data_IF_850311499583
#
_entry.id   IF_850311499583
#
_cell.length_a   1.000
_cell.length_b   1.000
_cell.length_c   1.000
_cell.angle_alpha   90.00
_cell.angle_beta   90.00
_cell.angle_gamma   90.00
#
_symmetry.space_group_name_H-M   'P 1'
#
loop_
_entity.id
_entity.type
_entity.pdbx_description
1 polymer ?
#
# COMPACT_ATOMS: atom_id res chain seq x y z
N UNK A 1 -0.27 -14.01 4.39
CA UNK A 1 1.46 -13.13 3.53
C UNK A 1 0.57 -12.37 2.62
N UNK A 2 1.19 -11.04 2.16
CA UNK A 2 0.96 -9.81 1.04
C UNK A 2 0.55 -10.50 0.03
N UNK A 3 1.52 -11.55 -0.10
CA UNK A 3 1.04 -12.30 -1.98
C UNK A 3 0.56 -12.94 -1.81
N UNK A 4 -0.35 -14.18 -1.07
CA UNK A 4 -1.17 -15.12 -1.07
C UNK A 4 -2.62 -13.89 -0.88
N UNK A 5 -2.92 -12.65 -0.30
CA UNK A 5 -3.98 -12.07 -0.64
C UNK A 5 -3.73 -11.57 -1.88
N UNK A 6 -2.76 -11.05 -2.73
CA UNK A 6 -3.15 -10.77 -4.13
C UNK A 6 -3.28 -12.05 -4.93
N UNK A 7 -2.67 -13.48 -4.73
CA UNK A 7 -3.04 -14.64 -5.72
C UNK A 7 -4.57 -14.96 -5.46
N UNK A 8 -5.03 -14.83 -4.50
CA UNK A 8 -6.66 -15.48 -3.79
C UNK A 8 -7.37 -15.32 -4.92
N UNK A 9 -8.08 -16.72 -5.45
CA UNK A 9 -8.89 -16.76 -6.45
C UNK A 9 -8.38 -16.87 -7.91
N UNK A 10 -7.08 -16.56 -8.29
CA UNK A 10 -6.71 -16.22 -9.51
C UNK A 10 -6.88 -17.59 -10.18
N UNK A 11 -7.07 -17.58 -11.29
CA UNK A 11 -7.02 -18.77 -12.53
C UNK A 11 -5.08 -19.04 -12.72
N UNK A 12 -5.46 -20.40 -12.71
CA UNK A 12 -4.15 -20.72 -12.96
C UNK A 12 -2.72 -19.95 -13.93
N UNK A 13 -3.23 -19.74 -15.22
CA UNK A 13 -1.88 -19.03 -16.07
C UNK A 13 -2.23 -17.74 -15.41
N UNK A 14 -3.24 -16.73 -14.60
CA UNK A 14 -3.13 -15.51 -14.28
C UNK A 14 -1.89 -15.65 -12.34
N UNK A 15 -2.35 -16.78 -11.79
CA UNK A 15 -1.54 -16.85 -10.92
C UNK A 15 0.21 -17.21 -10.86
N UNK A 16 0.29 -17.90 -11.88
CA UNK A 16 1.36 -18.24 -12.26
C UNK A 16 2.21 -16.69 -12.99
N UNK A 17 1.70 -15.71 -13.87
CA UNK A 17 2.06 -14.66 -13.73
C UNK A 17 2.56 -14.10 -13.09
N UNK A 18 1.39 -13.62 -12.02
CA UNK A 18 1.52 -13.11 -11.04
C UNK A 18 2.74 -13.12 -10.13
N UNK A 19 3.07 -14.24 -10.09
CA UNK A 19 4.15 -14.91 -9.20
C UNK A 19 5.48 -14.24 -9.75
N UNK A 20 5.67 -14.76 -11.12
CA UNK A 20 6.69 -14.28 -11.68
C UNK A 20 6.88 -13.04 -11.92
N UNK A 21 5.85 -12.11 -12.07
CA UNK A 21 5.81 -10.86 -12.00
C UNK A 21 6.38 -10.03 -10.94
N UNK A 22 5.59 -10.46 -9.25
CA UNK A 22 5.54 -9.89 -8.18
C UNK A 22 6.95 -10.17 -7.84
N UNK A 23 7.59 -11.15 -8.09
CA UNK A 23 8.56 -11.73 -7.43
C UNK A 23 9.84 -11.38 -8.56
N UNK A 24 9.58 -10.38 -9.42
CA UNK A 24 10.92 -10.08 -10.51
C UNK A 24 11.19 -10.44 -10.98
N UNK A 25 11.04 -12.51 -11.25
CA UNK A 25 11.50 -13.13 -12.09
C UNK A 25 12.79 -13.75 -11.53
N UNK A 26 12.86 -13.41 -10.03
CA UNK A 26 13.77 -13.83 -9.30
C UNK A 26 13.73 -15.42 -8.33
N UNK A 27 14.68 -16.67 -8.97
CA UNK A 27 14.38 -17.76 -8.75
C UNK A 27 14.20 -18.12 -7.11
N UNK A 28 14.41 -17.51 -6.40
CA UNK A 28 15.32 -17.59 -5.22
C UNK A 28 13.88 -17.34 -4.39
N UNK A 29 13.14 -15.86 -4.69
CA UNK A 29 12.14 -15.72 -3.69
C UNK A 29 10.97 -17.12 -4.29
N UNK A 30 11.41 -17.54 -5.68
CA UNK A 30 10.06 -17.93 -6.50
C UNK A 30 10.10 -19.15 -5.47
N UNK A 31 11.04 -19.87 -5.24
CA UNK A 31 11.43 -21.31 -4.03
C UNK A 31 11.23 -20.83 -2.91
N UNK A 32 11.27 -19.56 -2.23
CA UNK A 32 11.12 -19.46 -1.30
C UNK A 32 9.81 -19.58 -0.70
N UNK A 33 9.21 -18.80 -1.55
CA UNK A 33 7.37 -18.75 -1.43
C UNK A 33 6.93 -20.21 -1.75
N UNK A 34 7.26 -21.20 -2.23
CA UNK A 34 7.17 -22.50 -2.88
C UNK A 34 7.48 -23.50 -1.07
N UNK A 35 8.58 -23.28 -0.80
CA UNK A 35 8.59 -23.85 0.10
C UNK A 35 7.75 -23.66 1.72
N UNK A 36 7.04 -22.12 1.45
CA UNK A 36 6.30 -21.67 2.42
C UNK A 36 4.72 -22.61 1.78
N UNK A 37 4.65 -22.63 0.95
CA UNK A 37 3.44 -23.19 0.59
C UNK A 37 3.36 -24.99 0.90
N UNK A 38 5.10 -25.43 0.92
CA UNK A 38 4.94 -26.55 1.36
C UNK A 38 4.90 -27.17 2.80
N UNK A 39 5.44 -26.03 3.74
CA UNK A 39 5.29 -26.29 5.09
C UNK A 39 3.78 -26.55 5.42
N UNK A 40 2.44 -25.58 4.48
CA UNK A 40 1.42 -25.47 5.15
C UNK A 40 0.93 -26.93 4.65
N UNK A 41 0.85 -26.77 3.16
CA UNK A 41 0.67 -28.63 2.78
C UNK A 41 0.91 -29.47 3.45
N UNK A 42 1.72 -29.90 4.31
CA UNK A 42 2.66 -30.69 4.85
C UNK A 42 1.97 -30.75 6.28
N UNK A 43 0.41 -29.44 7.03
CA UNK A 43 -0.16 -30.15 7.92
C UNK A 43 -1.41 -30.34 7.71
N UNK A 44 -1.91 -30.88 6.40
CA UNK A 44 -2.45 -31.37 5.84
C UNK A 44 -2.62 -32.74 5.62
N UNK A 45 -3.94 -33.39 6.07
CA UNK A 45 -3.62 -35.30 6.06
C UNK A 45 -4.15 -35.24 4.43
N UNK A 46 -2.95 -36.30 4.39
CA UNK A 46 -2.71 -36.77 2.66
C UNK A 46 -1.32 -36.18 1.63
N UNK A 47 -0.97 -35.40 2.55
CA UNK A 47 0.23 -34.65 1.57
C UNK A 47 1.20 -35.87 1.50
N UNK A 48 2.07 -35.88 0.10
CA UNK A 48 2.55 -36.77 0.25
C UNK A 48 3.73 -36.62 0.78
N UNK A 49 4.74 -37.67 1.07
CA UNK A 49 5.97 -37.35 2.16
C UNK A 49 7.10 -37.42 0.87
N UNK A 50 8.01 -36.46 0.87
CA UNK A 50 9.49 -36.62 -0.31
C UNK A 50 9.46 -35.25 -0.05
N UNK A 51 10.85 -35.14 -1.33
CA UNK A 51 11.36 -33.82 -1.26
C UNK A 51 10.87 -33.69 -2.97
N UNK A 52 10.72 -31.99 -2.81
CA UNK A 52 9.98 -31.13 -3.94
C UNK A 52 11.11 -31.49 -5.26
N UNK A 53 10.01 -32.14 -6.56
CA UNK A 53 11.50 -31.73 -7.66
C UNK A 53 12.16 -30.82 -7.78
N UNK A 54 13.59 -30.95 -7.97
CA UNK A 54 14.19 -29.69 -8.56
C UNK A 54 13.78 -29.43 -10.22
N UNK A 55 13.45 -28.30 -10.41
CA UNK A 55 12.94 -28.19 -11.48
C UNK A 55 13.83 -27.35 -12.74
N UNK A 56 14.43 -28.46 -13.81
CA UNK A 56 15.82 -27.61 -14.95
C UNK A 56 15.20 -27.31 -15.70
N UNK A 57 15.69 -25.87 -16.00
CA UNK A 57 15.41 -25.58 -17.16
C UNK A 57 15.13 -26.07 -18.41
N UNK A 58 14.30 -26.35 -19.21
CA UNK A 58 14.26 -26.42 -20.59
C UNK A 58 14.11 -25.63 -21.30
N UNK A 59 14.68 -26.13 -23.04
CA UNK A 59 14.01 -25.15 -24.00
C UNK A 59 12.42 -24.48 -24.40
N UNK A 60 11.68 -25.01 -23.40
CA UNK A 60 10.11 -24.48 -23.55
C UNK A 60 9.71 -23.84 -22.56
N UNK A 61 10.47 -23.82 -20.75
CA UNK A 61 10.37 -22.78 -20.02
C UNK A 61 11.29 -22.74 -19.17
N UNK A 62 11.13 -21.64 -18.29
CA UNK A 62 12.53 -21.68 -17.42
C UNK A 62 12.03 -22.22 -16.13
N UNK A 63 13.27 -22.67 -15.17
CA UNK A 63 12.79 -22.80 -13.90
C UNK A 63 11.81 -22.38 -13.07
N UNK A 64 11.78 -21.02 -12.83
CA UNK A 64 10.73 -20.08 -11.85
C UNK A 64 9.90 -20.34 -12.67
N UNK A 65 9.21 -20.34 -13.99
CA UNK A 65 7.77 -20.60 -14.45
C UNK A 65 7.36 -22.19 -13.71
N UNK A 66 8.26 -22.95 -13.85
CA UNK A 66 8.43 -24.25 -13.32
C UNK A 66 8.12 -24.19 -11.75
N UNK A 67 8.46 -23.96 -10.98
CA UNK A 67 8.49 -23.33 -9.79
C UNK A 67 7.04 -22.75 -9.48
N UNK A 68 6.84 -21.37 -9.80
CA UNK A 68 5.37 -20.95 -9.87
C UNK A 68 4.15 -21.79 -10.09
N UNK A 69 4.56 -22.67 -11.12
CA UNK A 69 3.34 -23.60 -11.52
C UNK A 69 3.71 -24.29 -9.73
N UNK A 70 4.46 -25.07 -9.52
CA UNK A 70 4.65 -25.92 -8.58
C UNK A 70 3.79 -24.88 -7.29
N UNK A 71 3.71 -23.96 -6.76
CA UNK A 71 3.25 -22.71 -5.92
C UNK A 71 1.81 -23.25 -6.26
N UNK A 72 1.07 -22.95 -7.52
CA UNK A 72 -0.46 -23.26 -7.46
C UNK A 72 -0.81 -24.37 -7.05
N UNK A 73 0.00 -25.31 -7.58
CA UNK A 73 -0.38 -26.80 -7.19
C UNK A 73 -0.50 -27.20 -5.48
N UNK A 74 0.61 -26.49 -4.52
CA UNK A 74 0.74 -26.46 -3.69
C UNK A 74 -0.27 -26.04 -2.87
N UNK A 75 -0.83 -24.39 -3.44
CA UNK A 75 -1.56 -23.64 -2.77
C UNK A 75 -3.49 -24.18 -3.29
N UNK A 76 -3.30 -25.07 -4.43
CA UNK A 76 -5.00 -25.77 -4.44
C UNK A 76 -4.86 -27.09 -3.82
N UNK A 77 -3.86 -27.51 -3.64
CA UNK A 77 -3.95 -28.70 -2.05
C UNK A 77 -4.29 -27.99 -1.20
N UNK A 78 -3.82 -26.83 -0.36
CA UNK A 78 -4.34 -26.47 1.07
C UNK A 78 -5.50 -25.77 0.62
N UNK A 79 -6.29 -25.57 -0.55
CA UNK A 79 -7.54 -25.23 -0.60
C UNK A 79 -8.15 -26.47 -0.78
N UNK A 80 -7.79 -28.01 -0.63
CA UNK A 80 -8.65 -29.06 -0.60
C UNK A 80 -8.69 -30.02 -2.28
N UNK A 81 -7.89 -29.54 -2.83
CA UNK A 81 -7.79 -30.27 -4.48
C UNK A 81 -6.39 -30.71 -4.34
N UNK A 82 -6.61 -32.20 -4.73
CA UNK A 82 -5.67 -33.01 -4.41
C UNK A 82 -5.15 -33.57 -5.96
N UNK A 83 -5.50 -33.44 -7.03
CA UNK A 83 -5.40 -33.37 -8.22
C UNK A 83 -4.22 -33.78 -9.20
N UNK A 84 -3.36 -32.86 -8.42
CA UNK A 84 -1.96 -33.09 -9.06
C UNK A 84 -0.91 -32.64 -7.82
N UNK A 85 -1.23 -33.25 -7.10
CA UNK A 85 -0.22 -32.72 -5.86
C UNK A 85 1.21 -33.19 -5.53
N UNK A 86 1.18 -34.94 -6.25
CA UNK A 86 1.88 -35.82 -6.59
C UNK A 86 3.35 -35.50 -7.48
N UNK A 87 2.44 -34.91 -8.41
CA UNK A 87 3.41 -34.24 -9.73
C UNK A 87 4.83 -33.62 -9.41
N UNK A 88 4.78 -32.80 -7.98
CA UNK A 88 4.89 -31.62 -7.68
C UNK A 88 6.74 -32.28 -6.69
N UNK A 89 6.55 -33.49 -6.01
CA UNK A 89 7.07 -34.66 -5.39
C UNK A 89 8.47 -35.45 -6.38
N UNK A 90 9.41 -35.62 -5.70
CA UNK A 90 10.37 -36.46 -6.54
C UNK A 90 9.87 -37.85 -6.41
N UNK A 91 10.06 -38.39 -7.16
CA UNK A 91 9.61 -40.01 -7.08
C UNK A 91 10.86 -40.54 -6.75
N UNK A 92 10.71 -41.55 -5.28
CA UNK A 92 12.44 -41.74 -4.78
C UNK A 92 12.47 -42.90 -6.35
N UNK A 93 13.73 -43.01 -6.49
CA UNK A 93 14.60 -43.85 -7.72
C UNK A 93 14.91 -45.25 -7.11
N UNK A 94 14.57 -45.53 -5.49
CA UNK A 94 14.76 -46.39 -5.08
C UNK A 94 13.29 -47.81 -4.62
N UNK A 95 12.57 -47.67 -5.83
CA UNK A 95 11.62 -48.64 -6.31
C UNK A 95 12.35 -49.68 -7.02
N UNK A 96 13.39 -50.52 -6.39
CA UNK A 96 13.56 -51.91 -7.54
C UNK A 96 11.86 -53.06 -7.23
N UNK A 97 11.99 -53.17 -8.89
CA UNK A 97 10.97 -54.27 -9.08
C UNK A 97 10.91 -55.24 -7.90
N UNK A 98 9.35 -55.07 -7.53
CA UNK A 98 8.93 -56.99 -7.60
C UNK A 98 7.06 -57.12 -8.23
N UNK A 99 7.32 -57.50 -9.49
CA UNK A 99 6.49 -58.20 -9.54
C UNK A 99 6.22 -59.43 -8.60
N UNK A 100 5.59 -59.51 -7.96
CA UNK A 100 5.09 -61.29 -7.65
C UNK A 100 3.31 -61.06 -7.41
N UNK A 101 2.66 -61.72 -8.01
CA UNK A 101 1.08 -62.35 -7.76
C UNK A 101 1.54 -63.29 -6.86
N UNK A 102 0.65 -62.92 -5.43
CA UNK A 102 -0.16 -63.97 -5.21
C UNK A 102 -1.10 -63.37 -3.78
N UNK A 103 -2.20 -64.06 -3.79
CA UNK A 103 -3.17 -63.80 -2.93
C UNK A 103 -2.69 -64.01 -1.20
N UNK A 104 -2.68 -63.13 -0.80
CA UNK A 104 -2.23 -63.17 0.89
C UNK A 104 -3.39 -62.36 1.29
N UNK A 105 -4.41 -63.03 1.91
CA UNK A 105 -5.33 -62.88 3.01
C UNK A 105 -4.67 -62.04 4.22
N UNK A 106 -5.03 -60.58 4.27
CA UNK A 106 -4.79 -59.84 5.28
C UNK A 106 -5.55 -60.58 6.52
N UNK A 107 -4.38 -61.86 7.00
CA UNK A 107 -4.32 -61.38 8.45
C UNK A 107 -4.96 -60.30 9.36
N UNK A 108 -5.74 -59.84 10.01
CA UNK A 108 -5.65 -58.80 11.08
C UNK A 108 -4.72 -59.26 12.10
N UNK A 109 -3.49 -58.48 12.34
CA UNK A 109 -2.74 -58.27 13.49
C UNK A 109 -3.56 -57.89 14.51
N UNK A 110 -3.75 -58.88 15.53
CA UNK A 110 -4.65 -58.73 16.71
C UNK A 110 -3.75 -57.04 16.88
N UNK A 111 -4.72 -56.20 16.92
CA UNK A 111 -4.15 -54.69 17.14
C UNK A 111 -3.78 -54.74 19.02
N UNK A 112 -2.23 -54.48 18.95
CA UNK A 112 -1.52 -54.61 19.93
C UNK A 112 -2.68 -53.51 21.49
N UNK A 113 -3.51 -53.38 22.21
CA UNK A 113 -4.34 -52.95 23.01
C UNK A 113 -3.47 -51.89 23.46
N UNK A 114 -2.03 -52.01 23.86
CA UNK A 114 -1.21 -51.26 24.36
C UNK A 114 -0.73 -50.15 23.37
N UNK A 115 -0.47 -50.51 21.84
CA UNK A 115 -0.12 -49.43 20.97
C UNK A 115 -1.87 -48.73 20.98
N UNK A 116 -2.97 -48.99 21.16
CA UNK A 116 -4.24 -47.91 20.92
C UNK A 116 -4.14 -47.15 22.21
N UNK A 117 -4.22 -47.74 23.15
CA UNK A 117 -3.56 -46.78 24.69
C UNK A 117 -2.57 -45.65 24.40
N UNK A 118 -1.64 -45.76 24.03
CA UNK A 118 -0.55 -45.23 23.97
C UNK A 118 -0.95 -43.83 23.18
N UNK A 119 -1.62 -44.28 21.79
CA UNK A 119 -1.86 -43.47 20.81
C UNK A 119 -3.12 -42.75 21.39
N UNK A 120 -4.17 -42.90 22.37
CA UNK A 120 -5.10 -42.43 22.82
C UNK A 120 -4.46 -41.22 23.93
N UNK A 121 -3.55 -41.55 24.60
CA UNK A 121 -3.04 -40.99 25.33
C UNK A 121 -2.24 -39.51 25.01
N UNK A 122 -1.85 -39.65 23.58
CA UNK A 122 -1.33 -39.07 23.04
C UNK A 122 -2.00 -37.89 22.16
N UNK A 123 -3.48 -38.46 21.87
CA UNK A 123 -4.73 -37.83 21.44
C UNK A 123 -5.18 -36.70 22.71
N UNK A 124 -5.06 -37.32 23.78
CA UNK A 124 -6.04 -36.58 25.03
C UNK A 124 -4.78 -34.97 25.40
N UNK A 125 -3.49 -35.36 25.15
CA UNK A 125 -2.34 -34.68 25.47
C UNK A 125 -2.50 -33.67 24.38
N UNK A 126 -3.00 -33.99 23.13
CA UNK A 126 -2.78 -33.30 22.20
C UNK A 126 -4.52 -32.27 22.39
N UNK A 127 -5.16 -32.64 22.33
CA UNK A 127 -6.27 -32.18 22.55
C UNK A 127 -6.31 -31.24 23.50
N UNK A 128 -5.70 -31.45 24.99
CA UNK A 128 -6.03 -30.35 26.03
C UNK A 128 -4.86 -29.07 26.00
N UNK A 129 -3.90 -29.50 24.86
CA UNK A 129 -2.84 -28.27 24.64
C UNK A 129 -3.68 -27.69 23.56
N UNK A 130 -4.52 -27.91 22.23
CA UNK A 130 -5.16 -27.37 21.58
C UNK A 130 -6.31 -26.16 22.10
N UNK A 131 -6.50 -27.23 23.30
CA UNK A 131 -8.12 -26.57 24.11
C UNK A 131 -7.15 -25.25 24.76
N UNK A 132 -5.67 -25.46 24.99
CA UNK A 132 -5.21 -24.42 25.88
C UNK A 132 -4.73 -23.34 25.33
N UNK A 133 -4.51 -23.60 24.15
CA UNK A 133 -4.26 -22.48 23.08
C UNK A 133 -5.57 -21.84 22.76
N UNK A 134 -6.46 -22.43 22.68
CA UNK A 134 -7.82 -21.56 21.98
C UNK A 134 -8.27 -20.58 23.47
N UNK A 135 -8.67 -20.97 24.41
CA UNK A 135 -8.45 -20.50 25.55
C UNK A 135 -7.89 -18.89 25.53
N UNK A 136 -6.31 -19.26 25.41
CA UNK A 136 -5.03 -18.07 25.48
C UNK A 136 -5.51 -17.45 24.18
N UNK A 137 -5.86 -17.73 23.03
CA UNK A 137 -6.55 -16.98 21.93
C UNK A 137 -7.86 -16.26 21.70
N UNK A 138 -8.85 -17.03 22.75
CA UNK A 138 -9.76 -16.32 22.98
C UNK A 138 -9.49 -14.59 23.89
N UNK A 139 -8.61 -15.07 25.11
CA UNK A 139 -7.87 -13.96 25.80
C UNK A 139 -7.34 -13.10 24.99
N UNK A 140 -6.58 -13.11 24.17
CA UNK A 140 -6.44 -12.13 23.41
C UNK A 140 -7.33 -11.12 22.44
N UNK A 141 -8.22 -12.25 22.12
CA UNK A 141 -9.32 -11.68 20.76
C UNK A 141 -9.89 -10.99 21.81
N UNK A 142 -10.56 -10.94 23.32
CA UNK A 142 -10.90 -9.75 24.00
C UNK A 142 -10.35 -8.52 23.97
N UNK A 143 -8.95 -8.87 24.56
CA UNK A 143 -7.98 -7.49 24.89
C UNK A 143 -8.03 -6.89 23.23
N UNK A 144 -7.88 -7.09 22.11
CA UNK A 144 -7.91 -7.04 21.13
C UNK A 144 -8.97 -6.29 20.82
N UNK A 145 -10.36 -6.66 20.92
CA UNK A 145 -11.62 -5.71 20.66
C UNK A 145 -11.64 -5.00 21.63
N UNK A 146 -11.66 -4.76 22.93
CA UNK A 146 -11.07 -3.63 23.76
C UNK A 146 -10.37 -2.87 23.20
N UNK A 147 -8.78 -3.21 22.58
CA UNK A 147 -8.35 -1.77 22.00
C UNK A 147 -9.07 -1.36 21.06
N UNK A 148 -9.76 -1.67 20.36
CA UNK A 148 -10.19 -1.54 19.27
C UNK A 148 -11.60 -0.42 19.21
N UNK A 149 -12.30 -0.80 20.51
CA UNK A 149 -13.28 0.09 20.79
C UNK A 149 -12.50 1.49 21.49
N UNK A 150 -11.64 1.01 22.48
CA UNK A 150 -11.01 2.24 23.19
C UNK A 150 -10.67 3.22 21.94
N UNK A 151 -9.55 2.90 20.84
CA UNK A 151 -9.24 3.51 19.84
C UNK A 151 -10.33 4.29 18.70
N UNK A 152 -11.43 3.68 18.50
CA UNK A 152 -12.93 4.13 17.80
C UNK A 152 -13.52 5.56 18.57
N UNK A 153 -13.20 4.62 20.16
CA UNK A 153 -13.41 6.26 20.64
C UNK A 153 -12.94 7.35 20.56
N UNK A 154 -11.51 7.55 20.56
CA UNK A 154 -10.54 8.62 20.44
C UNK A 154 -10.45 9.11 19.08
N UNK A 155 -10.69 8.35 18.02
CA UNK A 155 -11.08 8.66 17.19
C UNK A 155 -12.25 10.09 16.16
N UNK A 156 -13.44 9.02 17.24
CA UNK A 156 -14.23 10.32 17.39
C UNK A 156 -14.44 11.32 18.31
N UNK A 157 -13.68 11.43 19.45
CA UNK A 157 -13.24 12.44 20.49
C UNK A 157 -12.38 13.15 19.36
N UNK A 158 -11.49 12.94 18.99
CA UNK A 158 -10.36 13.51 17.82
C UNK A 158 -11.33 14.56 16.54
N UNK A 159 -12.07 13.73 15.91
CA UNK A 159 -13.07 13.98 15.37
C UNK A 159 -13.97 15.68 15.56
N UNK A 160 -14.45 15.55 16.51
CA UNK A 160 -15.44 16.33 17.52
C UNK A 160 -14.41 17.59 17.53
N UNK A 161 -13.35 17.41 18.70
CA UNK A 161 -12.25 18.51 18.98
C UNK A 161 -11.83 18.90 17.36
N UNK A 162 -11.29 18.26 16.51
CA UNK A 162 -11.32 19.09 15.36
C UNK A 162 -12.40 20.04 14.67
N UNK A 163 -13.46 19.79 14.12
CA UNK A 163 -14.63 20.33 14.00
C UNK A 163 -14.62 21.29 14.76
N UNK A 164 -14.57 21.29 16.30
CA UNK A 164 -14.51 22.49 17.15
C UNK A 164 -13.67 23.57 16.47
N UNK A 165 -12.53 23.33 16.39
CA UNK A 165 -11.17 24.04 16.19
C UNK A 165 -11.42 24.67 14.44
N UNK A 166 -12.28 23.63 13.87
CA UNK A 166 -12.30 24.49 12.65
C UNK A 166 -13.18 25.74 12.51
N UNK A 167 -14.60 25.49 13.39
CA UNK A 167 -15.41 26.42 13.75
C UNK A 167 -15.02 27.75 14.57
N UNK A 168 -14.03 27.48 15.22
CA UNK A 168 -13.44 28.66 15.81
C UNK A 168 -12.80 29.35 14.90
N UNK A 169 -11.98 28.81 14.09
CA UNK A 169 -10.55 29.40 12.81
C UNK A 169 -11.19 29.94 11.92
N UNK A 170 -12.52 29.21 10.91
CA UNK A 170 -12.97 29.74 10.05
C UNK A 170 -13.51 31.04 9.68
N UNK A 171 -14.59 31.15 11.14
CA UNK A 171 -14.61 32.69 10.69
C UNK A 171 -13.34 33.73 11.29
N UNK A 172 -12.49 33.47 11.92
CA UNK A 172 -11.27 34.69 12.20
C UNK A 172 -10.92 34.49 10.96
N UNK A 173 -10.66 33.17 10.19
CA UNK A 173 -9.99 33.36 8.45
C UNK A 173 -10.97 34.33 7.51
N UNK A 174 -12.33 34.00 7.54
CA UNK A 174 -13.06 35.02 7.04
C UNK A 174 -12.92 36.35 7.44
N UNK A 175 -13.01 36.96 8.02
CA UNK A 175 -12.82 38.43 8.78
C UNK A 175 -11.52 38.75 8.44
N UNK A 176 -10.19 38.21 8.31
CA UNK A 176 -9.12 38.47 8.10
C UNK A 176 -9.10 38.87 6.17
N UNK A 177 -9.45 37.77 5.95
CA UNK A 177 -9.59 37.77 4.45
C UNK A 177 -10.77 39.17 3.82
N UNK A 178 -11.27 40.05 4.58
CA UNK A 178 -12.07 40.74 4.59
C UNK A 178 -11.50 42.12 5.01
N UNK A 179 -11.17 42.27 5.89
CA UNK A 179 -10.01 43.30 5.86
C UNK A 179 -9.12 43.54 5.35
N UNK A 180 -8.23 42.62 5.43
CA UNK A 180 -7.11 42.82 3.94
C UNK A 180 -7.37 43.09 2.20
N UNK A 181 -9.14 42.84 2.25
CA UNK A 181 -9.53 42.98 1.18
C UNK A 181 -9.74 44.48 0.83
N UNK A 182 -10.28 44.97 2.26
CA UNK A 182 -10.49 46.60 2.34
C UNK A 182 -9.51 47.13 2.44
N UNK A 183 -8.71 47.15 3.20
CA UNK A 183 -7.07 47.68 2.87
C UNK A 183 -6.27 47.76 1.47
N UNK A 184 -6.76 46.94 0.94
CA UNK A 184 -6.60 46.64 -0.79
C UNK A 184 -7.14 47.55 -1.44
N UNK A 185 -8.17 47.66 -1.21
CA UNK A 185 -9.03 49.16 -1.73
C UNK A 185 -8.91 50.47 -1.09
N UNK A 186 -8.51 50.28 -0.33
CA UNK A 186 -7.83 51.84 0.63
C UNK A 186 -6.61 52.09 -0.11
N UNK A 187 -5.79 51.25 -0.17
CA UNK A 187 -4.62 51.40 -1.07
C UNK A 187 -4.68 51.83 -2.51
N UNK A 188 -5.34 51.53 -2.90
CA UNK A 188 -5.64 51.70 -4.28
C UNK A 188 -6.38 52.83 -4.69
N UNK A 189 -7.34 53.47 -3.71
CA UNK A 189 -7.71 54.70 -4.04
C UNK A 189 -6.54 55.95 -3.94
N UNK A 190 -6.10 55.58 -2.34
CA UNK A 190 -4.84 56.39 -1.84
C UNK A 190 -3.73 56.51 -3.19
N UNK A 191 -3.57 55.58 -3.94
CA UNK A 191 -2.75 55.68 -4.91
C UNK A 191 -3.33 56.25 -6.34
N UNK A 192 -4.69 56.09 -6.25
CA UNK A 192 -5.22 57.24 -7.24
C UNK A 192 -5.29 59.00 -7.19
N UNK A 193 -6.01 58.80 -5.75
CA UNK A 193 -5.70 60.28 -5.13
C UNK A 193 -4.22 60.97 -5.68
N UNK A 194 -3.45 60.41 -4.79
CA UNK A 194 -1.80 61.04 -5.26
C UNK A 194 -1.38 60.88 -6.60
N UNK A 195 -1.71 60.42 -7.28
CA UNK A 195 -1.65 60.73 -9.11
C UNK A 195 -2.49 61.56 -9.58
N UNK A 196 -3.59 61.73 -9.27
CA UNK A 196 -4.72 63.02 -9.85
C UNK A 196 -3.83 64.30 -9.08
N UNK A 197 -3.35 64.50 -7.79
CA UNK A 197 -3.21 65.30 -7.05
C UNK A 197 -1.56 65.59 -7.82
N UNK A 198 -0.87 64.94 -8.28
CA UNK A 198 0.94 64.96 -8.78
C UNK A 198 0.43 65.96 -10.09
N UNK A 199 -0.82 65.02 -10.94
CA UNK A 199 -0.78 65.28 -12.53
C UNK A 199 -1.31 66.80 -12.45
N UNK A 200 -2.79 67.56 -11.95
CA UNK A 200 -2.65 68.52 -11.52
C UNK A 200 -1.60 69.50 -11.48
N UNK A 201 -0.79 69.45 -10.12
CA UNK A 201 0.20 70.11 -9.70
C UNK A 201 1.37 70.20 -11.18
N UNK A 202 1.59 69.30 -11.89
CA UNK A 202 2.18 69.20 -12.93
C UNK A 202 1.77 69.80 -14.29
N UNK A 203 0.19 70.05 -14.55
CA UNK A 203 -0.04 71.06 -15.55
C UNK A 203 -0.04 72.34 -15.40
N UNK A 204 -0.03 72.91 -13.87
CA UNK A 204 0.10 73.79 -13.29
C UNK A 204 1.33 74.51 -13.33
N UNK A 205 2.40 73.41 -12.83
CA UNK A 205 4.30 73.87 -13.81
C UNK A 205 4.50 74.00 -15.05
N UNK A 206 3.34 73.31 -16.15
CA UNK A 206 3.62 73.28 -17.51
C UNK A 206 2.90 74.48 -18.04
N UNK A 207 2.03 74.64 -17.42
CA UNK A 207 0.96 76.21 -18.08
C UNK A 207 1.81 77.48 -17.45
N UNK A 208 2.95 77.88 -15.96
CA UNK A 208 3.90 78.55 -15.87
C UNK A 208 5.22 78.71 -16.57
N UNK A 209 5.84 77.37 -17.03
CA UNK A 209 7.20 77.82 -17.96
C UNK A 209 6.51 77.69 -19.07
N UNK A 210 5.43 78.07 -19.45
CA UNK A 210 4.64 78.56 -21.20
C UNK A 210 4.86 79.85 -21.14
N UNK A 211 3.99 80.21 -19.93
CA UNK A 211 3.99 81.98 -19.23
C UNK A 211 5.58 82.18 -19.43
N UNK A 212 6.67 81.92 -18.14
CA UNK A 212 7.78 82.12 -18.21
C UNK A 212 8.75 82.43 -19.73
N UNK A 213 8.01 81.09 -20.80
CA UNK A 213 8.70 81.07 -21.88
C UNK A 213 8.44 82.13 -22.49
N UNK A 214 7.42 83.11 -22.98
CA UNK A 214 6.61 83.99 -23.59
C UNK A 214 7.47 85.13 -22.85
N UNK A 215 7.41 85.62 -21.55
CA UNK A 215 7.88 86.30 -21.03
C UNK A 215 9.44 86.60 -21.84
N UNK A 216 10.13 85.53 -21.38
CA UNK A 216 11.39 85.77 -21.49
C UNK A 216 11.80 85.62 -23.13
N UNK A 217 11.07 85.64 -23.92
CA UNK A 217 11.15 86.05 -25.85
C UNK A 217 10.87 87.25 -25.78
N UNK A 218 9.53 87.89 -24.84
CA UNK A 218 9.15 89.01 -25.27
C UNK A 218 10.48 90.23 -24.83
N UNK A 219 11.07 89.91 -23.52
CA UNK A 219 12.18 90.47 -23.36
C UNK A 219 13.39 90.47 -24.26
N UNK A 220 14.04 89.44 -24.81
CA UNK A 220 14.63 89.31 -25.58
C UNK A 220 14.58 89.96 -26.64
N UNK A 221 13.28 90.05 -27.40
CA UNK A 221 12.90 90.99 -28.59
C UNK A 221 12.72 92.36 -28.29
N UNK A 222 12.37 92.86 -26.53
CA UNK A 222 13.04 94.10 -26.31
C UNK A 222 14.66 94.45 -26.36
N UNK A 223 15.21 93.13 -25.82
CA UNK A 223 17.18 93.74 -25.37
C UNK A 223 17.37 94.21 -26.87
N UNK A 224 17.13 92.87 -28.05
CA UNK A 224 17.24 93.41 -29.78
C UNK A 224 17.16 94.94 -29.83
N UNK A 225 16.22 95.26 -29.74
CA UNK A 225 15.81 96.60 -29.91
C UNK A 225 16.05 97.51 -29.37
N UNK A 226 16.89 98.00 -28.13
CA UNK A 226 17.59 98.79 -27.28
C UNK A 226 19.23 98.85 -27.59
N UNK A 227 19.95 97.35 -28.18
CA UNK A 227 21.31 97.20 -28.49
C UNK A 227 21.20 97.11 -30.18
N UNK A 228 20.95 97.82 -31.28
CA UNK A 228 21.41 97.92 -32.21
C UNK A 228 22.68 97.57 -33.04
N UNK A 229 23.42 97.24 -32.22
CA UNK A 229 24.94 97.25 -32.96
C UNK A 229 25.32 96.06 -33.54
#
# INVERSE_FOLDING_TARGET
MYLDKVLDGLPREKYIDMIVHTLKGNESLVTWYRNILLSRAGEIDGCPKGKLCNRKTTNKSSSIQKYAKDCYILQMFTEGDASEIDSVFSRSVNSTSDNLHNDTICEQNPVNQVDINSTLQLLIERVNGLENILKSKDGIEKKLKAKIEELENVIDDNKRQFELLKAEITPKIVKFESEIKTMSWLASDVGEFNFMAHSSKMKEIQSEIKQNRIAITSLQKHSEKINPY
#
